data_IF_217747623565
#
_entry.id   IF_217747623565
#
_cell.length_a   1.000
_cell.length_b   1.000
_cell.length_c   1.000
_cell.angle_alpha   90.00
_cell.angle_beta   90.00
_cell.angle_gamma   90.00
#
_symmetry.space_group_name_H-M   'P 1'
#
loop_
_entity.id
_entity.type
_entity.pdbx_description
1 polymer ?
#
# COMPACT_ATOMS: atom_id res chain seq x y z
N UNK A 1 -2.59 6.38 -0.97
CA UNK A 1 -1.99 6.56 -0.30
C UNK A 1 -1.26 7.27 0.70
N UNK A 2 -1.04 6.97 1.97
CA UNK A 2 -0.34 8.19 2.78
C UNK A 2 1.39 8.37 2.45
N UNK A 3 1.49 9.01 1.44
CA UNK A 3 3.05 9.00 0.77
C UNK A 3 4.31 9.03 2.26
N UNK A 4 3.74 10.13 3.41
CA UNK A 4 4.70 10.30 4.53
C UNK A 4 4.62 9.28 5.02
N UNK A 5 4.01 8.45 5.66
CA UNK A 5 3.75 7.08 6.11
C UNK A 5 4.66 5.90 4.73
N UNK A 6 4.66 5.78 3.43
CA UNK A 6 5.54 5.48 2.66
C UNK A 6 6.75 5.40 2.60
N UNK A 7 7.17 6.52 2.56
CA UNK A 7 8.53 7.52 2.50
C UNK A 7 9.61 7.18 4.25
N UNK A 8 8.19 6.85 5.34
CA UNK A 8 8.89 6.77 6.88
C UNK A 8 9.30 5.33 6.64
N UNK A 9 8.67 4.48 5.97
CA UNK A 9 8.97 2.76 6.02
C UNK A 9 10.22 2.82 4.99
N UNK A 10 9.83 3.40 3.66
CA UNK A 10 10.99 3.30 3.27
C UNK A 10 12.37 3.40 4.03
N UNK A 11 12.58 4.31 4.15
CA UNK A 11 13.66 5.22 5.32
C UNK A 11 14.37 3.83 6.66
N UNK A 12 13.36 3.45 7.34
CA UNK A 12 13.28 2.16 8.23
C UNK A 12 13.39 0.57 7.36
N UNK A 13 13.32 0.71 6.40
CA UNK A 13 13.81 -0.40 5.57
C UNK A 13 15.30 -0.36 5.13
N UNK A 14 15.48 0.60 4.81
CA UNK A 14 16.97 0.75 4.41
C UNK A 14 17.86 1.28 5.36
N UNK A 15 17.56 1.38 7.07
CA UNK A 15 18.82 1.36 7.73
C UNK A 15 18.42 0.56 8.68
N UNK A 16 17.49 -0.61 8.91
CA UNK A 16 17.42 -1.97 9.73
C UNK A 16 16.37 -3.40 9.26
N UNK A 17 17.69 -4.36 8.41
CA UNK A 17 16.94 -5.55 8.18
C UNK A 17 15.95 -6.28 8.77
N UNK A 18 15.88 -6.21 10.55
CA UNK A 18 14.88 -6.67 11.07
C UNK A 18 13.30 -6.19 10.90
N UNK A 19 13.26 -4.80 10.51
CA UNK A 19 12.04 -3.89 10.53
C UNK A 19 11.77 -4.09 9.00
N UNK A 20 12.89 -4.73 8.01
CA UNK A 20 12.58 -5.40 6.73
C UNK A 20 11.63 -6.13 6.48
N UNK A 21 11.99 -7.55 7.34
CA UNK A 21 10.66 -8.57 7.50
C UNK A 21 10.18 -8.40 8.16
N UNK A 22 9.76 -7.26 8.95
CA UNK A 22 8.43 -7.56 9.85
C UNK A 22 7.51 -6.73 8.82
N UNK A 23 8.13 -5.17 7.70
CA UNK A 23 7.39 -4.58 6.90
C UNK A 23 6.77 -5.68 5.64
N UNK A 24 7.57 -6.38 5.57
CA UNK A 24 7.16 -7.39 4.45
C UNK A 24 6.40 -8.61 4.93
N UNK A 25 6.14 -8.67 5.84
CA UNK A 25 5.25 -9.68 6.22
C UNK A 25 3.85 -9.21 6.31
N UNK A 26 3.33 -7.71 6.41
CA UNK A 26 2.38 -7.06 6.92
C UNK A 26 2.16 -6.51 5.44
N UNK A 27 2.93 -5.89 4.47
CA UNK A 27 2.95 -5.47 3.55
C UNK A 27 3.54 -5.79 2.26
N UNK A 28 2.84 -5.79 1.07
CA UNK A 28 3.74 -5.70 -0.44
C UNK A 28 4.20 -4.87 -1.16
N UNK A 29 4.86 -4.63 -2.05
CA UNK A 29 5.15 -3.87 -2.71
C UNK A 29 3.98 -2.78 -3.50
N UNK A 30 2.82 -3.73 -3.83
CA UNK A 30 1.68 -3.04 -4.52
C UNK A 30 0.86 -2.28 -3.77
N UNK A 31 1.19 -2.57 -2.25
CA UNK A 31 0.27 -1.99 -0.82
C UNK A 31 0.84 -0.51 -0.96
N UNK A 32 1.86 0.17 -1.35
CA UNK A 32 2.03 1.05 -1.90
C UNK A 32 1.69 2.15 -3.17
N UNK A 33 1.32 3.21 -2.61
CA UNK A 33 0.49 4.13 -3.56
C UNK A 33 1.35 4.58 -4.96
N UNK A 34 2.63 4.79 -4.92
CA UNK A 34 3.69 6.13 -5.46
C UNK A 34 3.88 4.64 -6.09
N UNK A 35 4.19 4.67 -7.45
CA UNK A 35 5.11 3.78 -8.40
C UNK A 35 6.22 3.30 -7.94
N UNK A 36 6.95 4.75 -7.93
CA UNK A 36 8.10 4.75 -7.30
C UNK A 36 8.69 4.15 -5.74
N UNK A 37 7.73 4.41 -4.89
CA UNK A 37 7.96 3.67 -3.90
C UNK A 37 7.33 1.96 -4.06
N UNK A 38 6.76 1.55 -5.12
CA UNK A 38 6.62 0.45 -5.21
C UNK A 38 8.35 -0.55 -5.63
N UNK A 39 8.61 0.27 -6.61
CA UNK A 39 9.89 0.18 -7.22
C UNK A 39 11.27 -0.44 -6.38
N UNK A 40 11.09 0.75 -5.09
CA UNK A 40 11.95 0.76 -4.10
C UNK A 40 11.75 -0.34 -3.61
N UNK A 41 10.35 -0.98 -3.39
CA UNK A 41 10.36 -1.77 -2.11
C UNK A 41 10.23 -3.07 -2.80
N UNK A 42 10.16 -3.36 -3.95
CA UNK A 42 10.43 -4.61 -4.75
C UNK A 42 12.06 -4.79 -4.85
N UNK A 43 13.16 -3.81 -5.12
CA UNK A 43 14.32 -3.66 -5.20
C UNK A 43 14.78 -4.07 -3.89
N UNK A 44 14.40 -3.30 -2.90
CA UNK A 44 14.81 -4.35 -1.15
C UNK A 44 14.33 -5.22 -1.19
N UNK A 45 13.57 -6.10 -1.52
CA UNK A 45 12.52 -7.53 -1.26
C UNK A 45 13.78 -8.03 -1.98
N UNK A 46 14.41 -7.68 -3.14
CA UNK A 46 15.35 -8.52 -3.61
C UNK A 46 16.68 -8.73 -3.00
N UNK A 47 17.18 -7.35 -2.74
CA UNK A 47 18.37 -7.22 -2.12
C UNK A 47 18.66 -8.06 -0.88
N UNK A 48 17.32 -8.39 0.30
CA UNK A 48 17.00 -9.18 0.88
C UNK A 48 17.56 -10.58 0.81
N UNK A 49 16.83 -11.26 0.01
CA UNK A 49 16.75 -12.41 -0.41
C UNK A 49 18.13 -12.84 -0.82
N UNK A 50 19.56 -11.70 -1.83
CA UNK A 50 20.31 -12.23 -2.46
C UNK A 50 21.68 -11.76 -1.54
N UNK A 51 21.58 -11.44 -0.28
CA UNK A 51 22.65 -10.63 0.02
C UNK A 51 22.68 -10.58 1.49
N UNK A 52 21.33 -11.44 2.08
CA UNK A 52 20.96 -11.04 3.88
C UNK A 52 21.15 -9.81 4.78
N UNK A 53 21.90 -8.70 3.99
CA UNK A 53 21.57 -7.25 4.84
C UNK A 53 21.38 -6.20 3.34
N UNK A 54 20.38 -5.68 3.78
CA UNK A 54 19.81 -4.33 2.98
C UNK A 54 20.90 -2.96 2.91
N UNK A 55 21.38 -2.57 1.63
CA UNK A 55 22.34 -1.98 1.86
C UNK A 55 21.49 -0.73 0.90
N UNK A 56 21.36 0.44 1.38
CA UNK A 56 20.66 1.41 0.77
C UNK A 56 21.41 1.72 -0.67
N UNK A 57 22.71 1.49 -1.03
CA UNK A 57 23.53 1.86 -2.57
C UNK A 57 23.20 0.71 -3.14
N UNK A 58 23.40 -0.68 -2.86
CA UNK A 58 22.37 -2.36 -3.70
C UNK A 58 21.04 -2.00 -4.10
N UNK A 59 20.43 -0.86 -3.62
CA UNK A 59 18.94 -0.63 -3.74
C UNK A 59 19.19 0.22 -5.10
N UNK A 60 19.78 1.30 -5.25
CA UNK A 60 20.28 2.45 -5.75
C UNK A 60 20.34 1.85 -6.77
N UNK A 61 21.90 0.97 -7.16
CA UNK A 61 22.31 0.32 -7.94
C UNK A 61 21.67 -0.27 -9.23
N UNK A 62 20.87 -1.64 -8.09
CA UNK A 62 19.32 -2.75 -8.90
C UNK A 62 18.61 -1.73 -9.47
N UNK A 63 18.44 -0.32 -9.05
CA UNK A 63 17.32 0.45 -10.02
C UNK A 63 17.39 1.25 -11.08
N UNK A 64 19.03 1.35 -11.08
CA UNK A 64 19.42 1.91 -11.87
C UNK A 64 18.76 3.23 -12.36
N UNK A 65 18.00 4.10 -11.74
CA UNK A 65 16.98 4.94 -11.95
C UNK A 65 17.43 6.36 -10.88
N UNK A 66 17.65 7.70 -11.35
CA UNK A 66 18.32 8.31 -10.94
C UNK A 66 17.33 9.44 -10.00
N UNK A 67 15.67 8.89 -10.20
CA UNK A 67 14.63 9.61 -9.92
C UNK A 67 14.75 8.74 -8.04
N UNK A 68 15.37 7.43 -8.02
CA UNK A 68 14.60 6.68 -7.35
C UNK A 68 16.33 7.01 -6.01
N UNK A 69 17.27 7.23 -7.26
CA UNK A 69 18.40 7.63 -6.38
C UNK A 69 18.00 8.83 -5.08
N UNK A 70 17.77 9.78 -6.70
CA UNK A 70 17.65 11.30 -5.60
C UNK A 70 16.51 10.88 -4.61
N UNK A 71 15.29 10.10 -4.33
CA UNK A 71 14.58 9.78 -3.64
C UNK A 71 15.11 8.99 -2.28
N UNK A 72 15.64 7.66 -2.88
CA UNK A 72 16.67 7.36 -1.53
C UNK A 72 17.70 7.93 -0.45
N UNK A 73 17.96 9.08 -0.87
CA UNK A 73 18.41 9.78 -0.55
C UNK A 73 18.42 11.21 0.37
N UNK A 74 17.18 11.73 -0.65
CA UNK A 74 16.59 12.37 0.17
C UNK A 74 16.00 11.78 1.84
N UNK A 75 15.06 10.61 1.63
CA UNK A 75 14.63 10.25 2.28
C UNK A 75 15.71 9.39 3.85
N UNK A 76 17.12 9.46 3.49
CA UNK A 76 17.86 9.22 3.85
C UNK A 76 18.34 10.34 4.93
N UNK A 77 18.53 11.30 3.93
CA UNK A 77 18.72 12.24 4.86
C UNK A 77 17.69 13.39 6.07
N UNK A 78 16.68 13.17 5.66
CA UNK A 78 15.70 13.83 6.47
C UNK A 78 15.52 13.04 7.97
N UNK A 79 16.13 13.27 9.00
CA UNK A 79 16.43 12.75 10.31
C UNK A 79 15.51 11.53 10.88
N UNK A 80 15.87 10.39 10.59
CA UNK A 80 14.66 8.98 10.86
C UNK A 80 14.49 9.14 12.44
N UNK A 81 13.47 9.53 12.81
CA UNK A 81 12.69 9.62 14.03
C UNK A 81 13.44 7.84 14.65
N UNK A 82 13.72 8.18 15.45
CA UNK A 82 14.06 6.70 15.92
C UNK A 82 12.77 5.65 16.32
N UNK A 83 13.00 5.51 15.07
CA UNK A 83 11.25 4.57 14.59
C UNK A 83 11.44 3.32 15.70
N UNK A 84 10.52 3.20 17.09
CA UNK A 84 10.35 2.37 17.83
C UNK A 84 9.30 0.77 17.01
N UNK A 85 9.08 -0.36 17.52
CA UNK A 85 8.21 -1.05 16.96
C UNK A 85 6.53 -0.59 16.76
N UNK A 86 6.35 -0.29 17.46
CA UNK A 86 4.77 0.61 18.04
C UNK A 86 4.47 1.83 16.78
N UNK A 87 5.66 2.69 16.46
CA UNK A 87 5.32 3.88 15.62
C UNK A 87 5.30 3.37 13.90
N UNK A 88 6.19 2.14 13.88
CA UNK A 88 6.26 1.85 12.90
C UNK A 88 4.71 0.67 12.62
N UNK A 89 4.28 -0.14 13.19
CA UNK A 89 3.52 -0.36 13.83
C UNK A 89 2.13 -0.02 12.94
N UNK A 90 2.06 1.50 13.63
CA UNK A 90 0.57 2.83 13.39
C UNK A 90 1.11 3.13 11.92
N UNK A 91 2.63 3.12 11.27
CA UNK A 91 2.74 3.08 9.39
C UNK A 91 1.80 2.17 8.58
N UNK A 92 1.95 1.48 9.09
CA UNK A 92 1.13 -0.14 8.63
C UNK A 92 -0.09 0.20 8.46
N UNK A 93 -0.60 0.08 9.73
CA UNK A 93 -1.98 0.33 10.35
C UNK A 93 -2.56 1.40 9.00
N UNK A 94 -1.83 2.62 8.81
CA UNK A 94 -2.13 3.78 8.01
C UNK A 94 -2.09 3.75 6.79
N UNK A 95 -1.61 2.79 6.01
CA UNK A 95 -1.17 2.31 4.62
C UNK A 95 -2.34 1.09 4.94
N UNK A 96 -2.51 -0.15 5.48
CA UNK A 96 -3.85 -0.85 5.40
C UNK A 96 -5.13 0.13 5.35
N UNK A 97 -5.27 1.02 6.35
CA UNK A 97 -6.72 1.65 6.93
C UNK A 97 -7.01 2.59 5.48
N UNK A 98 -5.88 3.52 5.23
CA UNK A 98 -5.92 3.62 3.63
C UNK A 98 -6.93 2.39 2.50
N UNK A 99 -6.31 1.94 2.38
CA UNK A 99 -6.70 0.88 1.49
C UNK A 99 -7.77 0.09 1.54
N UNK A 100 -8.42 -0.13 2.99
CA UNK A 100 -9.69 -0.35 3.21
C UNK A 100 -10.76 0.96 3.02
N UNK A 101 -10.31 2.34 3.58
CA UNK A 101 -11.08 2.98 2.99
C UNK A 101 -11.29 3.56 1.20
N UNK A 102 -10.54 2.90 -0.05
CA UNK A 102 -10.46 3.40 -0.65
C UNK A 102 -11.21 1.89 -1.65
N UNK A 103 -11.29 1.06 -1.38
CA UNK A 103 -12.06 -0.32 -1.55
C UNK A 103 -13.69 0.11 -1.33
N UNK A 104 -13.48 0.21 0.24
CA UNK A 104 -15.18 0.64 0.41
C UNK A 104 -15.42 1.68 -0.35
N UNK A 105 -14.82 3.11 -0.61
CA UNK A 105 -15.50 3.86 -1.46
C UNK A 105 -15.82 3.80 -2.51
N UNK A 106 -14.83 2.49 -3.37
CA UNK A 106 -14.92 2.46 -4.86
C UNK A 106 -15.89 1.12 -4.72
N UNK A 107 -16.62 0.58 -3.81
CA UNK A 107 -17.84 -0.25 -3.46
C UNK A 107 -19.07 0.62 -3.08
N UNK A 108 -18.79 1.50 -2.94
CA UNK A 108 -19.93 2.76 -2.73
C UNK A 108 -20.18 3.29 -4.01
N UNK A 109 -19.07 3.78 -4.88
CA UNK A 109 -19.47 4.21 -5.96
C UNK A 109 -20.05 3.16 -6.78
N UNK A 110 -19.61 1.59 -7.23
CA UNK A 110 -20.01 1.00 -7.96
C UNK A 110 -21.80 0.57 -7.63
N UNK A 111 -21.64 0.52 -6.44
CA UNK A 111 -23.08 0.53 -5.50
C UNK A 111 -24.26 1.67 -6.55
N UNK A 112 -23.75 2.63 -5.80
CA UNK A 112 -24.75 3.63 -6.67
C UNK A 112 -24.98 3.91 -7.94
N UNK A 113 -23.53 3.67 -8.94
CA UNK A 113 -24.49 3.33 -10.28
C UNK A 113 -24.76 2.06 -10.74
N UNK A 114 -24.54 1.42 -10.12
CA UNK A 114 -25.61 0.24 -10.48
C UNK A 114 -27.10 0.30 -10.32
N UNK A 115 -27.27 0.88 -8.64
CA UNK A 115 -28.72 1.30 -8.44
C UNK A 115 -29.13 2.52 -8.89
N UNK A 116 -28.40 3.39 -10.10
CA UNK A 116 -29.11 4.13 -10.73
C UNK A 116 -29.42 3.57 -11.83
N UNK A 117 -29.00 2.38 -12.60
CA UNK A 117 -28.90 1.59 -13.53
C UNK A 117 -30.08 1.27 -13.65
N UNK A 118 -30.64 0.19 -12.48
CA UNK A 118 -31.15 -0.50 -12.13
C UNK A 118 -32.46 0.45 -12.36
N UNK A 119 -32.79 1.34 -11.28
CA UNK A 119 -33.78 2.87 -11.16
C UNK A 119 -34.53 3.40 -13.04
N UNK A 120 -33.41 3.16 -13.78
CA UNK A 120 -33.62 4.32 -15.04
C UNK A 120 -33.89 2.99 -15.83
N UNK A 121 -33.70 1.79 -15.36
CA UNK A 121 -34.16 0.64 -17.01
C UNK A 121 -35.51 0.17 -16.66
N UNK A 122 -36.11 -0.28 -17.96
CA UNK A 122 -37.26 -0.71 -18.25
C UNK A 122 -37.62 -2.03 -17.82
N UNK A 123 -36.30 -2.69 -17.67
CA UNK A 123 -36.79 -4.53 -17.45
C UNK A 123 -34.81 -4.50 -16.66
N UNK A 124 -35.39 -5.18 -15.15
CA UNK A 124 -33.95 -5.26 -14.10
C UNK A 124 -33.35 -6.25 -15.33
N UNK A 125 -32.10 -6.59 -15.24
CA UNK A 125 -30.92 -7.38 -15.35
C UNK A 125 -31.14 -8.21 -14.64
N UNK A 126 -30.81 -9.67 -14.12
CA UNK A 126 -30.66 -10.56 -13.10
C UNK A 126 -29.33 -10.32 -12.66
N UNK A 127 -28.00 -10.00 -13.67
CA UNK A 127 -27.16 -9.86 -13.04
C UNK A 127 -26.80 -8.63 -12.01
N UNK A 128 -26.98 -7.50 -12.81
CA UNK A 128 -26.95 -6.54 -12.17
C UNK A 128 -27.17 -6.55 -10.64
N UNK A 129 -28.78 -6.94 -10.32
CA UNK A 129 -29.00 -7.56 -8.86
C UNK A 129 -27.85 -8.39 -8.10
N UNK A 130 -27.79 -9.28 -8.89
CA UNK A 130 -26.95 -10.29 -8.28
C UNK A 130 -25.30 -9.66 -8.16
N UNK A 131 -24.97 -8.25 -8.73
CA UNK A 131 -23.94 -7.78 -8.37
C UNK A 131 -23.89 -6.78 -7.25
N UNK A 132 -25.05 -6.07 -7.13
CA UNK A 132 -25.15 -4.75 -6.30
C UNK A 132 -25.56 -6.11 -5.21
N UNK A 133 -25.83 -6.89 -4.88
CA UNK A 133 -26.46 -7.75 -3.61
C UNK A 133 -24.88 -8.04 -3.26
N UNK A 134 -24.19 -8.73 -3.82
CA UNK A 134 -22.79 -9.39 -3.59
C UNK A 134 -21.95 -7.77 -3.05
N UNK A 135 -21.63 -6.61 -3.82
CA UNK A 135 -21.20 -5.55 -3.54
C UNK A 135 -21.93 -5.14 -1.80
N UNK A 136 -23.39 -5.01 -1.37
CA UNK A 136 -23.98 -4.80 -0.44
C UNK A 136 -23.32 -5.73 0.65
N UNK A 137 -23.43 -7.04 0.73
CA UNK A 137 -22.53 -8.21 1.32
C UNK A 137 -20.96 -7.63 1.83
N UNK A 138 -20.41 -7.58 1.00
CA UNK A 138 -19.09 -6.97 0.88
C UNK A 138 -18.99 -5.98 1.91
N UNK A 139 -19.82 -4.67 1.99
CA UNK A 139 -19.72 -3.41 2.25
C UNK A 139 -19.90 -4.10 3.83
N UNK A 140 -21.09 -4.75 4.22
CA UNK A 140 -21.62 -5.45 5.49
C UNK A 140 -20.43 -5.56 6.09
N UNK A 141 -19.60 -6.76 5.82
CA UNK A 141 -18.83 -7.38 6.21
C UNK A 141 -17.44 -6.41 6.95
N UNK A 142 -17.46 -5.58 5.78
CA UNK A 142 -16.07 -4.42 6.40
C UNK A 142 -16.58 -3.59 7.76
N UNK A 143 -17.89 -3.72 8.08
CA UNK A 143 -18.45 -3.04 9.26
C UNK A 143 -18.12 -3.77 10.39
N UNK A 144 -17.82 -5.04 10.53
CA UNK A 144 -18.09 -6.05 11.73
C UNK A 144 -16.22 -5.60 11.75
N UNK A 145 -15.88 -4.99 12.78
CA UNK A 145 -14.54 -4.75 13.43
C UNK A 145 -15.14 -3.35 14.32
#
# INVERSE_FOLDING_TARGET
GNIKAEKILIGCMLENEKIVRDILTKLKAEDFSVLLHRQIITAIEKNLKDDKMVDSQKVIDYLNDDKAAKLISKILMEETITLNEKIISGYVDTINNFKLVQKRENLEKRAKMLDEKIKKSKKIEEDDLKELREIVRQLKSQNIN
#
